data_IF_599292725526
#
_entry.id   IF_599292725526
#
_cell.length_a   1.000
_cell.length_b   1.000
_cell.length_c   1.000
_cell.angle_alpha   90.00
_cell.angle_beta   90.00
_cell.angle_gamma   90.00
#
_symmetry.space_group_name_H-M   'P 1'
#
loop_
_entity.id
_entity.type
_entity.pdbx_description
1 polymer ?
#
# COMPACT_ATOMS: atom_id res chain seq x y z
N UNK A 1 30.28 19.35 2.78
CA UNK A 1 30.99 18.27 3.07
C UNK A 1 30.99 17.31 3.42
N UNK A 2 31.31 16.25 3.03
CA UNK A 2 30.98 14.64 2.53
C UNK A 2 30.16 13.95 3.68
N UNK A 3 29.30 13.48 3.75
CA UNK A 3 29.00 11.56 4.06
C UNK A 3 27.42 11.88 2.75
N UNK A 4 27.28 10.80 2.19
CA UNK A 4 27.14 9.07 2.36
C UNK A 4 27.89 8.26 1.57
N UNK A 5 29.12 7.86 1.65
CA UNK A 5 29.69 6.92 1.05
C UNK A 5 29.50 5.08 1.28
N UNK A 6 29.09 5.12 2.40
CA UNK A 6 29.70 4.18 3.44
C UNK A 6 27.82 3.01 3.34
N UNK A 7 26.90 3.28 2.92
CA UNK A 7 25.62 2.46 2.95
C UNK A 7 25.90 1.47 1.74
N UNK A 8 26.38 1.29 0.92
CA UNK A 8 26.84 0.69 -0.26
C UNK A 8 27.65 -0.17 -0.17
N UNK A 9 28.92 -0.16 0.87
CA UNK A 9 29.95 -1.26 0.81
C UNK A 9 29.50 -2.83 1.64
N UNK A 10 28.63 -2.96 1.47
CA UNK A 10 28.05 -4.07 1.91
C UNK A 10 27.02 -5.11 1.13
N UNK A 11 26.24 -4.26 -0.08
CA UNK A 11 25.48 -4.87 -0.89
C UNK A 11 26.11 -5.82 -1.86
N UNK A 12 25.31 -6.60 -1.76
CA UNK A 12 25.53 -8.03 -3.11
C UNK A 12 25.13 -7.62 -4.25
N UNK A 13 25.92 -6.99 -5.61
CA UNK A 13 25.37 -6.43 -6.49
C UNK A 13 24.49 -7.57 -7.62
N UNK A 14 24.66 -8.99 -7.43
CA UNK A 14 23.96 -10.01 -7.96
C UNK A 14 22.71 -10.30 -7.39
N UNK A 15 22.47 -9.69 -6.40
CA UNK A 15 21.59 -10.00 -5.56
C UNK A 15 20.57 -8.98 -5.79
N UNK A 16 21.04 -7.67 -5.46
CA UNK A 16 20.46 -6.64 -5.79
C UNK A 16 19.66 -6.74 -7.27
N UNK A 17 20.87 -6.97 -8.44
CA UNK A 17 19.82 -6.88 -9.66
C UNK A 17 18.81 -8.26 -10.04
N UNK A 18 18.98 -9.12 -9.09
CA UNK A 18 17.89 -10.36 -9.41
C UNK A 18 16.52 -9.62 -8.32
N UNK A 19 16.31 -8.99 -7.25
CA UNK A 19 15.28 -8.15 -6.98
C UNK A 19 14.80 -7.19 -8.22
N UNK A 20 15.78 -6.42 -8.40
CA UNK A 20 15.16 -5.65 -9.34
C UNK A 20 14.99 -5.93 -10.61
N UNK A 21 15.81 -7.03 -11.17
CA UNK A 21 14.45 -7.77 -12.19
C UNK A 21 13.24 -8.08 -12.20
N UNK A 22 13.22 -8.95 -10.80
CA UNK A 22 11.62 -9.53 -10.08
C UNK A 22 10.79 -8.49 -10.66
N UNK A 23 11.54 -7.00 -9.53
CA UNK A 23 10.29 -5.78 -9.96
C UNK A 23 9.81 -4.81 -11.03
N UNK A 24 10.23 -5.67 -12.35
CA UNK A 24 10.15 -5.30 -13.92
C UNK A 24 8.57 -5.36 -13.91
N UNK A 25 8.15 -6.96 -13.69
CA UNK A 25 6.98 -7.68 -13.80
C UNK A 25 5.78 -6.93 -12.77
N UNK A 26 4.69 -6.44 -13.64
CA UNK A 26 3.84 -5.56 -13.70
C UNK A 26 2.27 -6.56 -14.16
N UNK A 27 1.44 -5.82 -13.85
CA UNK A 27 0.21 -6.21 -13.88
C UNK A 27 -0.24 -5.90 -15.61
N UNK A 28 -0.03 -4.65 -15.57
CA UNK A 28 0.13 -4.76 -17.42
C UNK A 28 1.11 -5.23 -18.29
N UNK A 29 2.36 -6.16 -17.48
CA UNK A 29 3.41 -6.46 -18.14
C UNK A 29 4.15 -7.07 -17.60
N UNK A 30 3.06 -8.69 -17.82
CA UNK A 30 3.15 -10.16 -17.24
C UNK A 30 4.27 -10.85 -17.88
N UNK A 31 4.74 -10.43 -19.36
CA UNK A 31 5.78 -10.83 -20.05
C UNK A 31 6.78 -10.06 -20.43
N UNK A 32 8.22 -10.37 -20.15
CA UNK A 32 9.44 -9.71 -20.51
C UNK A 32 10.79 -10.07 -21.46
N UNK A 33 10.87 -10.17 -22.67
CA UNK A 33 12.15 -10.75 -22.96
C UNK A 33 13.35 -10.19 -22.53
N UNK A 34 14.27 -11.01 -22.48
CA UNK A 34 15.77 -11.17 -21.93
C UNK A 34 16.14 -9.59 -22.20
N UNK A 35 16.08 -9.71 -24.15
CA UNK A 35 17.17 -8.34 -24.18
C UNK A 35 16.03 -6.50 -23.77
N UNK A 36 14.65 -6.56 -23.36
CA UNK A 36 14.54 -5.78 -22.63
C UNK A 36 14.54 -5.30 -21.31
N UNK A 37 14.56 -6.86 -20.40
CA UNK A 37 15.60 -6.62 -19.33
C UNK A 37 16.88 -6.03 -19.10
N UNK A 38 17.47 -6.44 -19.93
CA UNK A 38 18.99 -6.53 -20.23
C UNK A 38 19.06 -4.32 -20.68
N UNK A 39 18.18 -3.78 -21.46
CA UNK A 39 18.08 -2.70 -21.75
C UNK A 39 17.70 -1.69 -20.80
N UNK A 40 16.49 -2.19 -19.23
CA UNK A 40 15.82 -1.47 -18.47
C UNK A 40 16.63 -1.34 -17.36
N UNK A 41 17.57 -2.82 -16.98
CA UNK A 41 18.29 -2.66 -16.17
C UNK A 41 19.84 -2.02 -16.22
N UNK A 42 19.80 -1.52 -17.66
CA UNK A 42 21.32 -1.59 -18.27
C UNK A 42 22.32 -2.40 -17.80
N UNK A 43 22.28 -3.57 -18.18
CA UNK A 43 22.92 -4.79 -17.44
C UNK A 43 23.48 -5.67 -18.79
N UNK A 44 24.88 -6.07 -19.03
CA UNK A 44 24.82 -6.50 -20.44
C UNK A 44 24.13 -8.04 -20.39
N UNK A 45 23.83 -8.44 -21.68
CA UNK A 45 23.46 -9.62 -21.64
C UNK A 45 23.12 -11.09 -21.07
N UNK A 46 24.93 -11.08 -21.48
CA UNK A 46 24.99 -12.37 -20.53
C UNK A 46 24.95 -11.74 -18.34
N UNK A 47 25.03 -11.32 -18.07
CA UNK A 47 24.67 -11.11 -16.53
C UNK A 47 23.19 -11.62 -16.56
N UNK A 48 22.11 -10.42 -17.26
CA UNK A 48 20.54 -10.85 -17.46
C UNK A 48 20.06 -12.22 -17.83
N UNK A 49 21.03 -13.12 -18.70
CA UNK A 49 20.77 -14.60 -18.86
C UNK A 49 21.32 -15.11 -17.42
N UNK A 50 22.05 -15.06 -17.24
CA UNK A 50 22.48 -15.45 -15.64
C UNK A 50 21.60 -15.16 -14.67
N UNK A 51 21.02 -13.96 -14.02
CA UNK A 51 20.35 -13.72 -13.63
C UNK A 51 18.72 -14.69 -13.88
N UNK A 52 18.46 -14.57 -15.08
CA UNK A 52 17.21 -15.19 -15.37
C UNK A 52 17.37 -16.88 -14.98
N UNK A 53 18.13 -17.39 -15.48
CA UNK A 53 18.89 -19.00 -15.15
C UNK A 53 18.20 -19.27 -13.48
N UNK A 54 19.21 -18.13 -12.77
CA UNK A 54 19.36 -18.80 -11.25
C UNK A 54 17.66 -18.70 -10.85
N UNK A 55 17.12 -17.28 -11.34
CA UNK A 55 15.33 -17.49 -11.09
C UNK A 55 14.37 -18.24 -11.48
N UNK A 56 14.64 -18.84 -12.50
CA UNK A 56 13.78 -19.49 -12.90
C UNK A 56 14.09 -21.26 -12.29
N UNK A 57 15.44 -21.40 -11.97
CA UNK A 57 15.85 -22.61 -11.12
C UNK A 57 15.33 -22.27 -9.92
N UNK A 58 15.05 -21.32 -9.31
CA UNK A 58 14.54 -21.15 -7.87
C UNK A 58 12.79 -20.59 -8.10
N UNK A 59 12.45 -21.40 -9.26
CA UNK A 59 11.05 -21.00 -9.48
C UNK A 59 10.45 -19.94 -9.51
N UNK A 60 11.66 -18.79 -9.42
CA UNK A 60 10.85 -16.86 -9.25
C UNK A 60 10.27 -16.23 -10.40
N UNK A 61 10.88 -17.33 -11.69
CA UNK A 61 10.77 -16.88 -12.84
C UNK A 61 10.32 -18.27 -13.61
N UNK A 62 9.63 -18.25 -15.01
CA UNK A 62 9.67 -19.05 -15.89
C UNK A 62 9.62 -18.34 -16.67
N UNK A 63 9.86 -19.78 -18.01
CA UNK A 63 10.07 -18.95 -19.59
C UNK A 63 8.87 -18.92 -20.08
N UNK A 64 7.96 -18.15 -20.52
CA UNK A 64 7.10 -18.33 -21.58
C UNK A 64 7.12 -18.86 -23.25
N UNK A 65 5.66 -19.22 -23.52
CA UNK A 65 5.81 -20.47 -25.33
C UNK A 65 6.22 -19.35 -26.23
N UNK A 66 6.01 -18.15 -26.14
CA UNK A 66 7.03 -16.78 -26.92
C UNK A 66 8.35 -16.68 -26.03
N UNK A 67 8.94 -17.28 -25.67
CA UNK A 67 10.43 -17.50 -25.31
C UNK A 67 10.67 -15.91 -24.58
N UNK A 68 9.89 -15.38 -24.02
CA UNK A 68 9.44 -14.28 -22.93
C UNK A 68 9.60 -14.94 -21.50
N UNK A 69 9.69 -14.23 -20.29
CA UNK A 69 9.87 -14.32 -19.21
C UNK A 69 8.61 -13.87 -18.26
N UNK A 70 8.29 -14.57 -17.48
CA UNK A 70 6.93 -14.17 -16.38
C UNK A 70 7.38 -14.43 -15.20
N UNK A 71 6.95 -14.08 -14.04
CA UNK A 71 6.53 -14.98 -12.50
C UNK A 71 6.09 -15.98 -12.11
N UNK A 72 7.11 -16.69 -11.53
CA UNK A 72 6.68 -18.31 -11.15
C UNK A 72 6.15 -17.63 -10.20
N UNK A 73 5.18 -19.36 -9.63
CA UNK A 73 4.85 -19.47 -8.37
C UNK A 73 5.54 -19.20 -6.78
N UNK A 74 7.10 -19.67 -7.28
CA UNK A 74 8.56 -19.10 -6.44
C UNK A 74 8.20 -17.87 -5.82
N UNK A 75 7.52 -17.08 -6.11
CA UNK A 75 7.65 -15.71 -5.92
C UNK A 75 6.72 -15.32 -4.75
N UNK A 76 5.51 -16.46 -4.69
CA UNK A 76 4.14 -16.07 -3.89
C UNK A 76 4.94 -16.86 -2.25
N UNK A 77 5.48 -17.87 -2.35
CA UNK A 77 6.22 -18.59 -0.92
C UNK A 77 6.79 -17.14 -0.40
N UNK A 78 7.44 -16.32 -0.81
CA UNK A 78 8.34 -15.35 -0.32
C UNK A 78 7.19 -14.53 0.00
N UNK A 79 6.10 -14.08 -0.61
CA UNK A 79 5.09 -13.14 -0.26
C UNK A 79 3.72 -13.57 0.47
N UNK A 80 3.55 -15.16 0.83
CA UNK A 80 2.75 -15.78 1.90
C UNK A 80 3.55 -15.96 2.94
N UNK A 81 4.61 -16.33 3.15
CA UNK A 81 5.09 -16.07 4.68
C UNK A 81 5.69 -14.46 5.19
N UNK A 82 5.25 -13.74 4.58
CA UNK A 82 5.24 -12.49 4.90
C UNK A 82 3.83 -11.93 5.14
N UNK A 83 3.24 -12.25 4.86
CA UNK A 83 1.52 -12.19 5.18
C UNK A 83 0.88 -13.36 6.38
N UNK A 84 1.60 -14.08 6.15
CA UNK A 84 1.11 -15.22 6.98
C UNK A 84 1.72 -14.89 8.60
N UNK A 85 2.86 -14.10 8.51
CA UNK A 85 3.50 -13.30 9.45
C UNK A 85 2.84 -12.52 10.26
N UNK A 86 2.10 -11.78 9.61
CA UNK A 86 1.27 -10.43 9.75
C UNK A 86 0.11 -11.29 10.71
N UNK A 87 0.06 -11.55 12.15
CA UNK A 87 -1.17 -11.34 12.70
C UNK A 87 -2.35 -10.64 12.84
N UNK A 88 -2.28 -9.19 12.15
CA UNK A 88 -3.16 -8.72 11.54
C UNK A 88 -3.62 -8.44 10.20
N UNK A 89 -3.24 -9.45 9.73
CA UNK A 89 -4.20 -9.77 8.15
C UNK A 89 -5.19 -10.87 8.71
N UNK A 90 -4.85 -12.37 9.85
CA UNK A 90 -5.71 -13.04 10.23
C UNK A 90 -6.64 -12.59 10.71
N UNK A 91 -6.40 -11.03 11.67
CA UNK A 91 -7.65 -10.81 12.51
C UNK A 91 -8.52 -10.07 11.79
N UNK A 92 -8.25 -9.42 11.04
CA UNK A 92 -8.81 -8.53 10.03
C UNK A 92 -9.71 -8.76 9.17
N UNK A 93 -9.32 -10.22 8.22
CA UNK A 93 -9.68 -10.74 7.67
C UNK A 93 -11.80 -10.97 7.36
N UNK A 94 -11.88 -11.60 8.66
CA UNK A 94 -13.23 -11.70 8.93
C UNK A 94 -14.28 -10.12 8.92
N UNK A 95 -13.67 -9.00 9.50
CA UNK A 95 -13.62 -7.72 9.80
C UNK A 95 -13.97 -7.16 8.50
N UNK A 96 -13.25 -7.28 7.57
CA UNK A 96 -12.92 -6.17 6.25
C UNK A 96 -13.94 -7.32 5.06
N UNK A 97 -14.42 -8.58 5.43
CA UNK A 97 -15.30 -9.04 4.34
C UNK A 97 -16.76 -8.73 4.74
N UNK A 98 -16.69 -9.06 5.92
CA UNK A 98 -18.48 -8.25 6.52
C UNK A 98 -18.38 -6.95 6.40
N UNK A 99 -17.28 -5.73 6.11
CA UNK A 99 -17.59 -4.42 6.22
C UNK A 99 -17.86 -4.34 4.00
N UNK A 100 -17.09 -4.96 3.82
CA UNK A 100 -17.44 -5.20 2.22
C UNK A 100 -19.14 -5.74 2.17
N UNK A 101 -19.54 -7.06 2.88
CA UNK A 101 -21.09 -7.35 2.59
C UNK A 101 -22.19 -6.43 2.94
N UNK A 102 -21.73 -5.73 4.06
CA UNK A 102 -22.49 -4.95 4.42
C UNK A 102 -22.78 -3.78 3.71
N UNK A 103 -21.79 -3.14 3.23
CA UNK A 103 -22.15 -1.73 2.38
C UNK A 103 -22.12 -2.28 1.03
N UNK A 104 -22.08 -2.90 0.41
CA UNK A 104 -21.30 -3.53 -1.15
C UNK A 104 -20.42 -2.55 -1.59
N UNK A 105 -19.42 -2.40 -0.99
CA UNK A 105 -18.25 -1.70 -1.71
C UNK A 105 -16.84 -2.55 -1.39
N UNK A 106 -15.92 -1.85 -1.91
CA UNK A 106 -14.60 -2.91 -1.91
C UNK A 106 -13.71 -2.45 -0.65
N UNK A 107 -13.68 -3.52 0.71
CA UNK A 107 -13.01 -3.22 1.62
C UNK A 107 -11.58 -4.08 1.30
N UNK A 108 -10.82 -2.81 2.38
CA UNK A 108 -9.50 -2.76 2.29
C UNK A 108 -8.43 -2.62 3.44
N UNK A 109 -7.47 -3.55 3.49
CA UNK A 109 -6.49 -3.36 5.17
C UNK A 109 -5.15 -2.81 4.11
N UNK A 110 -4.40 -1.65 4.65
CA UNK A 110 -3.41 -1.01 4.23
C UNK A 110 -2.12 -1.23 5.48
N UNK A 111 -1.15 -1.18 5.36
CA UNK A 111 -0.05 -1.15 5.99
C UNK A 111 0.95 0.06 5.65
N UNK A 112 1.72 0.59 6.11
CA UNK A 112 3.18 1.94 5.50
C UNK A 112 3.98 1.18 5.58
N UNK A 113 4.75 1.24 4.70
CA UNK A 113 6.15 0.99 3.97
C UNK A 113 6.86 1.93 3.50
N UNK A 114 7.79 2.53 4.20
CA UNK A 114 8.18 3.65 4.04
C UNK A 114 7.40 5.04 4.06
N UNK A 115 7.42 5.41 2.98
CA UNK A 115 6.71 6.64 1.90
C UNK A 115 5.57 5.81 1.36
N UNK A 116 5.38 4.82 1.27
CA UNK A 116 3.94 3.58 0.73
C UNK A 116 3.07 3.38 1.68
N UNK A 117 2.30 3.27 0.92
CA UNK A 117 1.21 2.59 1.32
C UNK A 117 1.11 1.14 0.71
N UNK A 118 0.56 -0.16 1.57
CA UNK A 118 0.92 -1.39 0.90
C UNK A 118 -0.60 -2.34 1.26
N UNK A 119 -1.14 -2.62 0.36
CA UNK A 119 -2.58 -3.15 0.74
C UNK A 119 -1.91 -4.43 1.03
N UNK A 120 -2.20 -5.39 2.48
CA UNK A 120 -2.10 -6.33 2.48
C UNK A 120 -3.34 -7.30 2.52
N UNK A 121 -4.49 -6.92 2.73
CA UNK A 121 -5.92 -7.61 2.35
C UNK A 121 -6.41 -7.16 2.07
N UNK A 122 -7.74 -7.44 1.28
CA UNK A 122 -8.63 -7.12 0.21
C UNK A 122 -9.82 -7.64 -0.15
N UNK A 123 -10.74 -6.99 -0.01
CA UNK A 123 -12.40 -7.77 -0.02
C UNK A 123 -13.34 -7.24 -1.19
N UNK A 124 -13.06 -7.44 -2.30
CA UNK A 124 -13.85 -7.23 -3.72
C UNK A 124 -15.06 -7.03 -3.43
N UNK A 125 -15.49 -5.49 -3.77
CA UNK A 125 -17.21 -5.60 -3.61
C UNK A 125 -17.63 -5.93 -5.06
N UNK A 126 -19.38 -6.27 -5.06
CA UNK A 126 -19.77 -6.85 -6.03
C UNK A 126 -20.09 -5.69 -7.46
N UNK A 127 -19.41 -5.86 -8.72
CA UNK A 127 -19.27 -5.31 -9.67
C UNK A 127 -17.92 -5.20 -10.52
N UNK A 128 -18.27 -4.78 -11.90
CA UNK A 128 -17.51 -5.31 -12.79
C UNK A 128 -16.01 -4.49 -12.67
N UNK A 129 -16.31 -3.02 -11.87
CA UNK A 129 -14.85 -2.46 -11.72
C UNK A 129 -14.04 -3.32 -10.82
N UNK A 130 -13.04 -3.75 -11.14
CA UNK A 130 -11.56 -3.72 -11.09
C UNK A 130 -10.89 -2.42 -11.03
N UNK A 131 -10.61 -2.31 -9.60
CA UNK A 131 -9.53 -0.69 -9.69
C UNK A 131 -8.44 -1.75 -10.05
N UNK A 132 -7.04 -0.89 -10.25
CA UNK A 132 -6.06 -1.58 -10.38
C UNK A 132 -5.10 -2.27 -9.58
N UNK A 133 -6.12 -2.12 -8.07
CA UNK A 133 -5.51 -2.09 -6.66
C UNK A 133 -5.59 -3.73 -6.32
N UNK A 134 -4.65 -3.99 -5.97
CA UNK A 134 -4.86 -5.69 -5.38
C UNK A 134 -3.43 -5.79 -4.23
N UNK A 135 -3.94 -6.85 -3.66
CA UNK A 135 -2.70 -7.17 -2.35
C UNK A 135 -1.41 -7.08 -2.80
N UNK A 136 -0.76 -6.48 -2.35
CA UNK A 136 0.81 -6.08 -2.61
C UNK A 136 0.51 -4.71 -3.84
N UNK A 137 -0.32 -4.48 -3.97
CA UNK A 137 -0.39 -2.47 -4.06
C UNK A 137 0.32 -1.85 -3.68
N UNK A 138 1.32 -0.81 -4.13
CA UNK A 138 1.43 0.25 -3.24
C UNK A 138 1.29 1.81 -3.87
N UNK A 139 0.68 2.33 -3.29
CA UNK A 139 0.47 4.02 -3.35
C UNK A 139 1.38 4.77 -2.40
N UNK A 140 1.62 5.90 -3.29
CA UNK A 140 2.55 6.75 -2.17
C UNK A 140 1.36 7.73 -1.18
N UNK A 141 1.87 7.81 0.33
CA UNK A 141 1.29 7.41 1.45
C UNK A 141 0.51 9.23 1.78
N UNK A 142 1.86 10.33 0.94
CA UNK A 142 1.20 11.26 1.07
C UNK A 142 -0.15 11.80 0.01
N UNK A 143 -0.03 10.93 -1.07
CA UNK A 143 -1.01 11.41 -1.86
C UNK A 143 -2.52 10.77 -1.87
N UNK A 144 -2.67 9.57 -0.95
CA UNK A 144 -3.81 8.73 -0.79
C UNK A 144 -4.75 9.29 0.72
N UNK A 145 -6.00 8.69 0.91
CA UNK A 145 -6.31 9.14 1.90
C UNK A 145 -5.74 7.68 3.04
N UNK A 146 -5.70 6.88 2.58
CA UNK A 146 -5.08 5.50 2.96
C UNK A 146 -4.19 5.89 3.28
N UNK A 147 -2.46 7.00 3.07
CA UNK A 147 -1.09 6.71 3.75
C UNK A 147 -1.98 8.10 4.69
N UNK A 148 -2.61 9.04 4.26
CA UNK A 148 -2.81 10.34 5.48
C UNK A 148 -3.43 9.64 6.84
N UNK A 149 -4.10 8.55 6.57
CA UNK A 149 -5.13 7.65 7.72
C UNK A 149 -3.40 7.20 8.75
N UNK A 150 -2.70 6.80 8.07
CA UNK A 150 -1.56 6.26 8.55
C UNK A 150 -0.61 6.97 9.01
N UNK A 151 0.10 8.52 8.28
CA UNK A 151 0.35 9.40 8.75
C UNK A 151 -0.09 10.42 9.58
N UNK A 152 -1.38 10.74 10.24
CA UNK A 152 -2.23 11.13 11.03
C UNK A 152 -1.11 10.55 12.80
N UNK A 153 -1.13 9.16 12.46
CA UNK A 153 -0.07 8.29 13.96
C UNK A 153 1.62 9.06 14.25
N UNK A 154 1.71 9.59 13.16
CA UNK A 154 3.27 10.38 13.44
C UNK A 154 3.32 11.62 14.04
N UNK A 155 4.49 11.20 14.51
CA UNK A 155 4.55 13.35 15.12
C UNK A 155 5.65 13.76 14.13
N UNK A 156 5.49 14.84 14.10
CA UNK A 156 5.97 16.05 13.67
C UNK A 156 7.41 15.71 13.22
N UNK A 157 8.49 14.96 14.25
CA UNK A 157 9.64 14.81 13.78
C UNK A 157 10.27 13.68 12.98
N UNK A 158 8.72 12.49 13.09
CA UNK A 158 8.71 11.52 12.21
C UNK A 158 8.14 11.41 11.07
N UNK A 159 7.40 12.61 10.72
CA UNK A 159 7.02 12.85 9.33
C UNK A 159 8.23 13.48 8.67
N UNK A 160 9.10 14.66 9.23
CA UNK A 160 10.18 15.49 8.89
C UNK A 160 11.12 14.20 8.28
N UNK A 161 11.39 12.99 9.23
CA UNK A 161 12.42 11.78 9.12
C UNK A 161 11.88 10.91 7.86
N UNK A 162 10.55 11.28 7.62
CA UNK A 162 10.49 10.35 6.55
C UNK A 162 10.24 11.22 5.31
N UNK A 163 10.26 12.53 5.16
CA UNK A 163 9.96 13.24 4.40
C UNK A 163 11.33 14.57 4.42
N UNK A 164 12.79 13.95 4.07
CA UNK A 164 13.47 14.80 4.63
C UNK A 164 13.66 16.30 3.47
N UNK A 165 12.79 15.91 2.25
CA UNK A 165 12.50 16.72 1.42
C UNK A 165 11.88 18.02 1.78
N UNK A 166 11.61 19.08 1.71
CA UNK A 166 10.33 19.83 1.46
C UNK A 166 9.44 19.36 0.52
N UNK A 167 9.30 19.08 -1.11
CA UNK A 167 8.92 18.91 -1.85
C UNK A 167 8.12 17.56 -2.36
N UNK A 168 7.63 17.26 -2.53
CA UNK A 168 6.46 15.55 -2.22
C UNK A 168 6.14 15.52 -3.94
N UNK A 169 6.72 14.49 -4.29
CA UNK A 169 6.44 13.65 -5.72
C UNK A 169 5.01 14.01 -5.94
N UNK A 170 5.04 14.70 -7.33
CA UNK A 170 3.17 14.68 -7.87
C UNK A 170 2.74 13.16 -8.28
N UNK A 171 1.96 13.20 -7.32
CA UNK A 171 1.04 11.87 -7.69
C UNK A 171 -0.57 11.92 -8.22
N UNK A 172 -1.35 13.05 -7.83
CA UNK A 172 -2.42 13.23 -8.76
C UNK A 172 -2.76 14.97 -8.91
N UNK A 173 -3.44 15.39 -9.03
CA UNK A 173 -3.92 17.01 -9.53
C UNK A 173 -4.12 17.35 -7.81
N UNK A 174 -4.50 16.62 -6.90
CA UNK A 174 -5.08 17.70 -5.81
C UNK A 174 -3.62 17.12 -4.43
N UNK A 175 -3.48 16.28 -4.62
CA UNK A 175 -2.18 15.99 -3.54
C UNK A 175 -1.33 17.01 -3.26
N UNK A 176 -0.75 16.58 -2.20
CA UNK A 176 0.28 17.77 -1.54
C UNK A 176 1.37 17.66 -2.30
N UNK A 177 2.07 18.69 -2.10
CA UNK A 177 3.24 19.05 -3.08
C UNK A 177 4.39 19.59 -2.62
N UNK A 178 4.00 20.07 -1.01
CA UNK A 178 4.91 20.35 0.03
C UNK A 178 4.68 19.04 1.69
N UNK A 179 5.78 18.95 2.20
CA UNK A 179 5.32 18.91 3.52
C UNK A 179 4.55 19.60 4.50
N UNK A 180 4.51 20.97 3.97
CA UNK A 180 3.92 21.62 4.99
C UNK A 180 2.41 21.86 4.20
N UNK A 181 1.71 21.19 3.01
CA UNK A 181 0.49 21.19 2.92
C UNK A 181 0.22 20.03 3.55
N UNK A 182 1.24 18.86 3.40
CA UNK A 182 0.70 17.41 3.70
C UNK A 182 0.42 17.55 5.46
N UNK A 183 1.01 18.42 6.28
CA UNK A 183 1.01 18.95 7.49
C UNK A 183 -0.62 19.43 7.54
N UNK A 184 -0.72 19.92 7.33
CA UNK A 184 -2.16 20.83 7.17
C UNK A 184 -3.14 19.66 6.95
N UNK A 185 -3.07 19.06 5.90
CA UNK A 185 -3.99 17.77 5.64
C UNK A 185 -3.91 17.23 6.95
N UNK A 186 -3.54 16.75 7.54
CA UNK A 186 -3.06 15.61 8.36
C UNK A 186 -3.60 16.38 9.90
N UNK A 187 -3.22 17.60 10.12
CA UNK A 187 -4.07 18.44 11.43
C UNK A 187 -5.63 18.62 11.03
N UNK A 188 -6.08 18.41 9.88
CA UNK A 188 -7.39 18.71 9.62
C UNK A 188 -8.07 17.14 10.01
N UNK A 189 -7.51 16.27 9.71
CA UNK A 189 -8.07 14.89 9.65
C UNK A 189 -7.86 14.01 10.85
N UNK A 190 -6.92 14.17 11.62
CA UNK A 190 -6.09 13.49 13.22
C UNK A 190 -7.55 13.94 14.02
N UNK A 191 -7.84 14.67 13.97
CA UNK A 191 -9.17 14.91 15.39
C UNK A 191 -10.20 14.06 14.82
N UNK A 192 -10.91 14.01 13.44
CA UNK A 192 -11.89 13.44 13.11
C UNK A 192 -11.85 12.15 13.83
N UNK A 193 -10.34 11.56 13.77
CA UNK A 193 -10.47 10.16 13.76
C UNK A 193 -10.62 8.60 12.43
N UNK A 194 -11.25 9.86 10.99
CA UNK A 194 -10.99 9.07 9.92
C UNK A 194 -10.62 10.03 8.97
N UNK A 195 -10.62 9.46 7.84
CA UNK A 195 -10.01 10.18 6.57
C UNK A 195 -11.36 9.90 5.64
N UNK A 196 -11.78 10.87 4.80
CA UNK A 196 -12.72 10.97 3.24
C UNK A 196 -12.00 11.88 2.14
N UNK A 197 -12.09 10.97 1.18
CA UNK A 197 -12.12 11.63 -0.31
C UNK A 197 -12.81 10.79 -0.82
N UNK A 198 -13.07 12.91 -2.00
CA UNK A 198 -14.12 12.34 -2.77
C UNK A 198 -13.39 12.98 -3.81
N UNK A 199 -13.18 12.29 -4.84
CA UNK A 199 -12.23 11.77 -6.29
C UNK A 199 -10.89 12.96 -6.31
N UNK A 200 -10.73 11.95 -4.79
CA UNK A 200 -8.93 13.01 -4.32
C UNK A 200 -7.81 12.83 -5.26
N UNK A 201 -7.52 11.34 -5.38
CA UNK A 201 -6.74 10.40 -5.67
C UNK A 201 -6.82 10.06 -7.23
N UNK A 202 -7.84 9.43 -7.36
CA UNK A 202 -8.23 9.28 -9.03
C UNK A 202 -10.05 9.72 -9.02
N UNK A 203 -10.38 10.44 -10.37
CA UNK A 203 -11.23 10.73 -10.55
C UNK A 203 -12.74 10.01 -10.49
N UNK A 204 -13.75 10.01 -9.88
CA UNK A 204 -14.46 8.82 -9.73
C UNK A 204 -14.79 8.19 -9.13
N UNK A 205 -13.97 8.19 -7.96
CA UNK A 205 -13.40 7.09 -6.89
C UNK A 205 -13.09 7.84 -5.49
N UNK A 206 -14.53 7.74 -4.45
CA UNK A 206 -14.17 8.47 -3.33
C UNK A 206 -14.04 6.92 -2.06
N UNK A 207 -13.72 7.52 -1.15
CA UNK A 207 -12.94 6.42 -0.21
C UNK A 207 -13.25 7.23 1.25
N UNK A 208 -13.18 6.11 2.63
CA UNK A 208 -13.61 6.72 3.67
C UNK A 208 -12.05 5.70 4.71
N UNK A 209 -11.45 5.84 5.31
CA UNK A 209 -10.45 5.54 6.14
C UNK A 209 -10.57 5.49 7.31
N UNK A 210 -10.14 4.58 7.93
CA UNK A 210 -9.95 5.01 9.73
C UNK A 210 -8.84 4.03 10.26
N UNK A 211 -8.01 4.90 10.99
CA UNK A 211 -6.70 3.79 11.78
C UNK A 211 -7.10 2.53 12.80
N UNK A 212 -6.40 1.60 12.42
CA UNK A 212 -6.25 0.76 13.03
C UNK A 212 -4.65 0.54 13.98
N UNK A 213 -5.32 0.73 15.06
CA UNK A 213 -4.46 0.71 16.41
C UNK A 213 -3.53 -0.40 16.79
N UNK A 214 -2.55 -0.52 17.78
CA UNK A 214 -2.46 -1.66 18.69
C UNK A 214 -2.37 -1.44 19.78
N UNK A 215 -1.81 -2.11 20.68
CA UNK A 215 -1.79 -2.03 22.43
C UNK A 215 -1.36 -1.38 22.72
N UNK A 216 -0.59 -0.44 22.44
CA UNK A 216 0.33 0.62 22.87
C UNK A 216 -0.39 1.76 22.62
N UNK A 217 -1.47 1.68 21.61
CA UNK A 217 -2.39 2.94 20.87
C UNK A 217 -1.35 3.78 19.26
N UNK A 218 -0.36 2.56 18.74
CA UNK A 218 0.00 3.42 17.75
C UNK A 218 -0.78 2.94 16.82
N UNK A 219 -0.94 3.16 15.38
CA UNK A 219 -1.92 3.31 14.47
C UNK A 219 -0.24 2.18 13.33
N UNK A 220 -0.75 1.23 13.31
CA UNK A 220 -0.13 0.27 12.29
C UNK A 220 -0.76 -0.44 11.19
N UNK A 221 -1.95 0.13 10.93
CA UNK A 221 -2.90 -0.26 9.96
C UNK A 221 -3.74 1.24 9.55
N UNK A 222 -4.77 0.72 8.61
CA UNK A 222 -5.66 1.52 8.37
C UNK A 222 -6.87 0.50 7.43
N UNK A 223 -7.92 0.43 7.77
CA UNK A 223 -8.83 0.11 7.19
C UNK A 223 -9.98 1.05 6.20
N UNK A 224 -10.40 0.43 4.95
CA UNK A 224 -11.10 1.38 4.31
C UNK A 224 -11.99 0.78 3.34
N UNK A 225 -13.01 1.65 2.51
CA UNK A 225 -13.89 1.32 1.72
C UNK A 225 -13.82 2.13 0.62
N UNK A 226 -13.75 1.98 -0.77
CA UNK A 226 -13.48 2.39 -2.02
C UNK A 226 -15.20 1.93 -2.75
N UNK A 227 -15.15 3.24 -3.36
CA UNK A 227 -16.91 3.75 -3.43
C UNK A 227 -16.38 4.16 -5.35
N UNK A 228 -17.32 3.78 -5.95
CA UNK A 228 -16.87 3.97 -7.94
C UNK A 228 -18.13 5.33 -7.69
N UNK A 229 -17.58 6.41 -6.53
CA UNK A 229 -18.79 7.38 -6.99
C UNK A 229 -17.81 8.66 -6.87
N UNK A 230 -17.91 10.03 -7.60
CA UNK A 230 -17.31 11.05 -7.74
C UNK A 230 -17.36 11.95 -6.01
N UNK A 231 -18.23 11.33 -5.46
CA UNK A 231 -18.98 11.82 -4.15
C UNK A 231 -19.38 11.17 -3.29
N UNK A 232 -19.81 10.99 -2.00
CA UNK A 232 -20.30 10.22 -1.28
C UNK A 232 -22.03 11.21 -0.63
N UNK A 233 -22.40 11.55 -1.68
CA UNK A 233 -24.14 11.79 -1.56
C UNK A 233 -25.00 11.00 -1.65
N UNK A 234 -26.37 10.77 -0.68
CA UNK A 234 -26.55 12.11 0.13
C UNK A 234 -25.77 11.95 1.52
N UNK A 235 -25.59 13.28 2.17
CA UNK A 235 -24.85 12.84 3.21
C UNK A 235 -24.97 12.04 4.72
N UNK A 236 -26.31 11.07 4.53
CA UNK A 236 -26.42 10.55 5.82
C UNK A 236 -25.79 8.94 4.76
N UNK A 237 -25.51 8.89 4.03
CA UNK A 237 -24.96 7.78 2.96
C UNK A 237 -23.05 8.16 3.46
N UNK A 238 -22.91 9.32 3.06
CA UNK A 238 -21.55 9.21 4.14
C UNK A 238 -21.33 9.47 5.61
N UNK A 239 -22.50 9.74 5.83
CA UNK A 239 -22.32 9.18 7.65
C UNK A 239 -22.34 8.09 8.16
N UNK A 240 -23.16 7.26 7.33
CA UNK A 240 -23.27 5.67 7.22
C UNK A 240 -22.10 5.17 6.72
N UNK A 241 -21.15 4.92 5.86
CA UNK A 241 -20.19 4.32 5.18
C UNK A 241 -18.88 5.02 6.79
N UNK A 242 -18.63 5.85 7.01
CA UNK A 242 -17.69 6.55 7.95
C UNK A 242 -18.02 5.54 9.13
N UNK A 243 -19.32 5.89 9.69
CA UNK A 243 -19.58 4.94 10.67
C UNK A 243 -19.22 3.56 10.86
N UNK A 244 -18.97 3.06 9.98
CA UNK A 244 -19.06 1.71 8.94
C UNK A 244 -17.77 1.33 9.52
N UNK A 245 -17.12 2.06 8.77
CA UNK A 245 -15.15 2.20 8.55
C UNK A 245 -14.61 2.03 10.20
N UNK A 246 -14.87 3.38 10.98
CA UNK A 246 -15.25 3.38 11.90
C UNK A 246 -15.03 2.37 12.83
N UNK A 247 -16.17 1.39 12.76
CA UNK A 247 -16.73 0.56 14.05
C UNK A 247 -15.81 -0.99 13.43
N UNK A 248 -15.29 -0.98 12.16
CA UNK A 248 -14.58 -2.30 11.55
C UNK A 248 -13.24 -1.50 12.28
N UNK A 249 -12.84 -0.36 11.90
CA UNK A 249 -11.36 -0.04 12.70
C UNK A 249 -11.24 -0.75 13.96
N UNK A 250 -12.29 0.04 14.70
CA UNK A 250 -12.44 -0.26 16.41
C UNK A 250 -12.49 -1.66 16.75
N UNK A 251 -12.96 -2.82 16.15
CA UNK A 251 -13.13 -4.02 16.02
C UNK A 251 -11.51 -4.62 15.86
N UNK A 252 -11.41 -4.19 14.94
CA UNK A 252 -9.82 -4.95 14.26
C UNK A 252 -8.97 -4.13 15.76
N UNK A 253 -8.91 -3.21 15.96
CA UNK A 253 -8.08 -2.36 17.42
C UNK A 253 -8.05 -3.31 18.74
N UNK A 254 -9.47 -3.64 18.43
CA UNK A 254 -9.62 -4.10 19.68
C UNK A 254 -8.98 -5.98 19.91
N UNK A 255 -8.91 -6.36 18.97
CA UNK A 255 -8.65 -7.46 18.60
C UNK A 255 -7.49 -7.89 18.80
N UNK A 256 -6.84 -6.85 18.65
CA UNK A 256 -4.84 -6.26 18.64
C UNK A 256 -5.09 -5.78 20.21
N UNK A 257 -5.68 -5.84 20.99
CA UNK A 257 -5.38 -5.61 22.42
C UNK A 257 -5.53 -4.20 22.40
N UNK A 258 -5.82 -3.23 21.95
CA UNK A 258 -6.27 -1.78 22.06
C UNK A 258 -7.45 -1.77 22.78
N UNK A 259 -6.95 -0.91 23.48
CA UNK A 259 -8.08 -0.15 25.22
C UNK A 259 -8.00 1.54 24.75
N UNK A 260 -9.08 1.77 24.12
CA UNK A 260 -9.25 3.33 24.13
C UNK A 260 -9.45 3.37 25.88
N UNK A 261 -8.19 4.46 26.36
CA UNK A 261 -8.49 5.10 27.36
C UNK A 261 -10.20 5.59 27.59
N UNK A 262 -10.44 5.37 28.49
CA UNK A 262 -11.72 6.26 29.31
C UNK A 262 -11.86 7.40 28.96
N UNK A 263 -12.75 8.29 28.39
CA UNK A 263 -12.74 9.17 28.24
C UNK A 263 -13.32 9.99 29.82
N UNK A 264 -12.24 10.56 30.20
CA UNK A 264 -12.69 11.27 31.57
C UNK A 264 -13.47 12.17 31.21
#
# INVERSE_FOLDING_TARGET
MNAPVEEHRYLVPALERGVRLLQLFRRDRTEIGAPEIARELALPRSTVFRLLQTLEHLGCVERADSGAYRLGSGVLRLGFEYLASLELTDVARPVVERLRDETGCSAQLVIRDGQDVVIVLRAAGPGTFTSNVSVGTRLPAHATILGRTLLCGLTDGELARLYPEPTLPAASPRAPRTLADLRKLLREDAPRGYTVSESFFEQGISAVAAPVRDQHGQTVAAVSLTVQKPNLDPPAYRERLVQQVRNAAAEISQRLNYHPAAAA
#
